data_IF_695826653113
#
_entry.id   IF_695826653113
#
_cell.length_a   1.000
_cell.length_b   1.000
_cell.length_c   1.000
_cell.angle_alpha   90.00
_cell.angle_beta   90.00
_cell.angle_gamma   90.00
#
_symmetry.space_group_name_H-M   'P 1'
#
loop_
_entity.id
_entity.type
_entity.pdbx_description
1 polymer ?
#
# COMPACT_ATOMS: atom_id res chain seq x y z
N UNK A 1 -7.78 4.88 15.05
CA UNK A 1 -7.57 5.27 16.24
C UNK A 1 -7.40 6.66 16.97
N UNK A 2 -6.16 6.99 15.97
CA UNK A 2 -5.23 8.64 16.30
C UNK A 2 -5.96 9.61 15.89
N UNK A 3 -7.26 9.88 15.19
CA UNK A 3 -7.61 10.71 14.60
C UNK A 3 -9.14 11.20 16.05
N UNK A 4 -9.59 10.00 16.44
CA UNK A 4 -10.62 9.83 17.09
C UNK A 4 -9.90 10.57 18.81
N UNK A 5 -8.49 10.18 18.86
CA UNK A 5 -7.95 11.10 19.77
C UNK A 5 -7.68 12.26 20.00
N UNK A 6 -7.52 13.06 18.70
CA UNK A 6 -6.72 14.03 18.65
C UNK A 6 -8.16 14.74 19.13
N UNK A 7 -9.48 14.04 18.02
CA UNK A 7 -10.56 14.97 18.12
C UNK A 7 -11.37 15.24 19.73
N UNK A 8 -11.03 13.97 20.21
CA UNK A 8 -11.01 13.87 21.64
C UNK A 8 -10.60 14.51 22.86
N UNK A 9 -9.36 14.85 22.22
CA UNK A 9 -8.02 15.58 23.26
C UNK A 9 -8.56 17.49 22.83
N UNK A 10 -8.62 17.37 21.79
CA UNK A 10 -9.13 19.02 21.19
C UNK A 10 -10.34 19.56 21.99
N UNK A 11 -11.38 18.55 21.92
CA UNK A 11 -12.59 18.84 22.34
C UNK A 11 -12.49 18.66 23.73
N UNK A 12 -12.26 18.28 24.60
CA UNK A 12 -12.29 18.00 25.49
C UNK A 12 -10.75 19.21 26.14
N UNK A 13 -9.69 19.51 25.85
CA UNK A 13 -9.20 20.87 26.23
C UNK A 13 -9.98 22.24 25.47
N UNK A 14 -11.01 22.14 24.46
CA UNK A 14 -11.96 23.51 24.31
C UNK A 14 -12.85 23.65 25.56
N UNK A 15 -12.79 22.38 26.27
CA UNK A 15 -14.37 22.28 27.01
C UNK A 15 -13.27 22.54 29.22
N UNK A 16 -12.24 22.57 29.21
CA UNK A 16 -11.38 22.32 30.11
C UNK A 16 -12.03 21.26 31.07
N UNK A 17 -11.93 19.88 29.91
CA UNK A 17 -12.49 18.70 30.64
C UNK A 17 -11.09 18.01 30.73
N UNK A 18 -10.21 17.72 32.31
CA UNK A 18 -9.29 16.83 32.11
C UNK A 18 -9.79 15.20 31.79
N UNK A 19 -9.01 14.58 30.85
CA UNK A 19 -9.16 13.62 29.95
C UNK A 19 -7.97 12.52 29.74
N UNK A 20 -8.20 11.52 30.23
CA UNK A 20 -7.18 10.41 30.21
C UNK A 20 -7.15 9.24 29.66
N UNK A 21 -6.90 9.29 28.22
CA UNK A 21 -6.86 8.38 27.44
C UNK A 21 -5.64 7.83 27.09
N UNK A 22 -6.00 6.36 28.10
CA UNK A 22 -4.88 5.23 27.32
C UNK A 22 -5.58 4.52 26.33
N UNK A 23 -4.33 4.38 25.70
CA UNK A 23 -4.67 3.06 24.11
C UNK A 23 -3.87 2.61 24.59
N UNK A 24 -4.15 1.26 24.41
CA UNK A 24 -3.78 -0.04 24.11
C UNK A 24 -3.48 -0.47 22.69
N UNK A 25 -2.51 -0.32 22.07
CA UNK A 25 -2.07 -0.94 20.38
C UNK A 25 -1.53 -1.73 20.61
N UNK A 26 -2.24 -2.52 20.24
CA UNK A 26 -1.87 -3.98 20.44
C UNK A 26 -1.07 -4.73 19.36
N UNK A 27 0.12 -5.11 19.13
CA UNK A 27 1.09 -4.76 17.78
C UNK A 27 0.78 -5.45 16.96
N UNK A 28 -0.45 -6.81 17.27
CA UNK A 28 -0.50 -8.00 16.35
C UNK A 28 -2.10 -7.55 15.80
N UNK A 29 -2.26 -6.13 15.25
CA UNK A 29 -3.17 -5.86 15.05
C UNK A 29 -2.30 -5.09 13.28
N UNK A 30 -1.21 -4.64 13.43
CA UNK A 30 -0.57 -4.04 12.55
C UNK A 30 -0.71 -5.57 11.33
N UNK A 31 0.28 -6.41 11.51
CA UNK A 31 0.09 -7.76 10.43
C UNK A 31 -1.42 -7.69 9.99
N UNK A 32 -2.36 -7.65 10.28
CA UNK A 32 -3.91 -7.60 9.45
C UNK A 32 -4.16 -6.34 8.95
N UNK A 33 -3.57 -5.07 9.45
CA UNK A 33 -3.75 -4.16 8.57
C UNK A 33 -3.07 -4.18 7.29
N UNK A 34 -1.52 -4.75 7.38
CA UNK A 34 -0.88 -4.71 6.47
C UNK A 34 -1.26 -5.64 5.34
N UNK A 35 -1.90 -6.82 5.97
CA UNK A 35 -2.51 -8.06 4.93
C UNK A 35 -3.21 -7.74 4.02
N UNK A 36 -4.15 -6.54 4.74
CA UNK A 36 -5.59 -6.37 3.75
C UNK A 36 -4.78 -5.25 2.33
N UNK A 37 -3.60 -4.40 2.86
CA UNK A 37 -2.54 -3.46 1.97
C UNK A 37 -1.92 -4.40 0.69
N UNK A 38 -1.05 -5.38 1.52
CA UNK A 38 -0.77 -6.57 0.72
C UNK A 38 -2.01 -6.69 -0.51
N UNK A 39 -3.36 -7.26 -0.39
CA UNK A 39 -3.84 -7.86 -1.43
C UNK A 39 -3.99 -6.64 -2.59
N UNK A 40 -3.99 -5.70 -2.24
CA UNK A 40 -3.88 -4.39 -3.08
C UNK A 40 -3.17 -4.01 -3.62
N UNK A 41 -1.72 -4.06 -3.12
CA UNK A 41 -0.53 -4.03 -3.53
C UNK A 41 0.21 -4.89 -4.57
N UNK A 42 -0.27 -6.14 -4.63
CA UNK A 42 -0.29 -7.15 -4.87
C UNK A 42 -0.85 -7.49 -6.47
N UNK A 43 -2.15 -6.90 -6.36
CA UNK A 43 -2.93 -6.86 -7.57
C UNK A 43 -2.15 -5.64 -8.22
N UNK A 44 -2.21 -4.20 -8.02
CA UNK A 44 -1.27 -3.50 -8.67
C UNK A 44 -0.31 -3.49 -8.99
N UNK A 45 0.57 -4.38 -8.77
CA UNK A 45 1.98 -5.01 -9.48
C UNK A 45 1.77 -5.73 -9.89
N UNK A 46 0.80 -6.98 -10.13
CA UNK A 46 0.44 -7.67 -11.21
C UNK A 46 0.16 -6.95 -12.51
N UNK A 47 -0.76 -6.36 -12.36
CA UNK A 47 -1.81 -5.44 -13.18
C UNK A 47 -0.18 -4.41 -13.91
N UNK A 48 0.61 -4.04 -13.57
CA UNK A 48 1.90 -3.62 -14.32
C UNK A 48 2.53 -4.30 -15.19
N UNK A 49 2.49 -5.79 -14.67
CA UNK A 49 3.14 -7.33 -15.46
C UNK A 49 2.17 -7.51 -16.66
N UNK A 50 1.06 -7.20 -16.14
CA UNK A 50 -0.37 -7.49 -17.58
C UNK A 50 0.19 -6.19 -18.63
N UNK A 51 0.53 -5.15 -18.60
CA UNK A 51 0.48 -4.19 -18.98
C UNK A 51 1.91 -3.96 -20.21
N UNK A 52 2.47 -4.76 -19.40
CA UNK A 52 4.52 -4.96 -19.79
C UNK A 52 4.15 -6.02 -20.99
N UNK A 53 3.24 -7.00 -20.94
CA UNK A 53 3.27 -7.77 -22.18
C UNK A 53 2.35 -8.14 -23.05
N UNK A 54 1.53 -6.42 -22.54
CA UNK A 54 0.06 -6.16 -23.59
C UNK A 54 1.16 -5.81 -25.15
N UNK A 55 1.73 -5.26 -25.29
CA UNK A 55 2.62 -4.70 -26.15
C UNK A 55 3.69 -5.87 -26.92
N UNK A 56 4.34 -7.08 -26.15
CA UNK A 56 4.54 -7.95 -26.83
C UNK A 56 3.86 -9.01 -26.90
N UNK A 57 2.97 -9.34 -26.70
CA UNK A 57 2.26 -10.11 -27.24
C UNK A 57 1.30 -9.80 -28.16
N UNK A 58 0.56 -8.93 -28.49
CA UNK A 58 -0.03 -8.02 -29.44
C UNK A 58 0.52 -8.49 -30.81
N UNK A 59 2.21 -8.25 -30.35
CA UNK A 59 3.46 -8.01 -32.03
C UNK A 59 3.19 -9.70 -32.54
N UNK A 60 3.38 -10.39 -31.08
CA UNK A 60 3.46 -11.99 -31.46
C UNK A 60 2.12 -12.34 -32.40
N UNK A 61 0.87 -11.69 -31.98
CA UNK A 61 -0.48 -11.92 -32.80
C UNK A 61 -0.08 -11.18 -34.15
N UNK A 62 0.32 -10.45 -34.51
CA UNK A 62 0.28 -9.98 -35.53
C UNK A 62 1.53 -10.74 -36.39
N UNK A 63 2.67 -11.21 -36.28
CA UNK A 63 3.51 -12.05 -36.73
C UNK A 63 2.91 -13.41 -36.73
N UNK A 64 2.20 -13.86 -36.01
CA UNK A 64 1.95 -15.76 -35.98
C UNK A 64 0.39 -15.67 -36.90
N UNK A 65 -0.32 -14.56 -36.64
CA UNK A 65 -1.79 -14.61 -36.96
C UNK A 65 -2.66 -15.22 -36.18
N UNK A 66 -2.39 -16.47 -35.41
CA UNK A 66 -3.15 -16.88 -34.15
C UNK A 66 -2.17 -16.94 -33.02
N UNK A 67 -2.95 -16.78 -31.64
CA UNK A 67 -2.51 -17.22 -30.25
C UNK A 67 -2.95 -17.82 -29.65
N UNK A 68 -3.09 -19.30 -30.50
CA UNK A 68 -3.47 -20.81 -29.89
C UNK A 68 -2.47 -21.22 -29.18
N UNK A 69 -0.88 -20.63 -29.93
CA UNK A 69 -0.02 -21.88 -28.66
C UNK A 69 0.49 -20.84 -27.48
N UNK A 70 0.08 -19.67 -27.39
CA UNK A 70 -0.05 -18.85 -25.96
C UNK A 70 -0.48 -19.47 -24.96
N UNK A 71 -0.24 -19.36 -23.68
CA UNK A 71 -1.11 -20.13 -22.23
C UNK A 71 -2.37 -19.54 -22.45
N UNK A 72 -3.22 -20.28 -21.54
CA UNK A 72 -4.77 -19.14 -21.49
C UNK A 72 -4.10 -18.30 -20.52
N UNK A 73 -3.67 -17.84 -19.64
CA UNK A 73 -3.67 -16.35 -19.34
C UNK A 73 -2.97 -15.73 -19.75
N UNK A 74 -2.08 -15.45 -20.80
CA UNK A 74 -1.48 -14.55 -21.64
C UNK A 74 -2.72 -14.28 -22.85
N UNK A 75 -3.43 -14.76 -23.61
CA UNK A 75 -4.27 -14.83 -24.44
C UNK A 75 -5.48 -14.42 -23.39
N UNK A 76 -5.34 -14.36 -22.38
CA UNK A 76 -6.23 -13.79 -21.14
C UNK A 76 -5.85 -11.83 -21.45
N UNK A 77 -5.00 -11.78 -21.05
CA UNK A 77 -3.90 -10.91 -21.30
C UNK A 77 -4.38 -10.42 -22.86
N UNK A 78 -4.39 -10.53 -23.67
CA UNK A 78 -4.18 -10.04 -25.33
C UNK A 78 -5.93 -9.73 -24.96
N UNK A 79 -6.89 -10.53 -25.07
CA UNK A 79 -8.08 -10.05 -25.00
C UNK A 79 -8.86 -9.35 -23.99
N UNK A 80 -8.21 -8.89 -22.99
CA UNK A 80 -8.57 -7.62 -22.21
C UNK A 80 -7.58 -6.15 -22.10
N UNK A 81 -6.29 -6.56 -23.26
CA UNK A 81 -5.99 -5.35 -22.97
C UNK A 81 -6.21 -4.23 -22.91
N UNK A 82 -7.07 -3.67 -23.58
CA UNK A 82 -7.84 -2.30 -23.34
C UNK A 82 -8.48 -2.04 -22.12
N UNK A 83 -8.89 -2.85 -21.54
CA UNK A 83 -9.28 -3.45 -20.05
C UNK A 83 -8.37 -2.70 -18.94
N UNK A 84 -6.80 -3.89 -19.24
CA UNK A 84 -6.02 -3.34 -18.42
C UNK A 84 -5.16 -2.32 -18.59
N UNK A 85 -5.18 -1.82 -19.65
CA UNK A 85 -5.03 -0.47 -20.35
C UNK A 85 -5.24 0.89 -19.24
N UNK A 86 -6.56 0.80 -19.03
CA UNK A 86 -7.55 1.76 -19.03
C UNK A 86 -7.60 1.83 -16.97
N UNK A 87 -7.39 0.13 -16.51
CA UNK A 87 -7.22 -0.22 -15.45
C UNK A 87 -5.30 0.73 -14.94
N UNK A 88 -4.76 0.33 -15.64
CA UNK A 88 -3.20 0.85 -15.47
C UNK A 88 -2.85 2.44 -15.16
N UNK A 89 -3.72 3.19 -16.16
CA UNK A 89 -4.08 4.25 -16.13
C UNK A 89 -4.62 5.06 -14.81
N UNK A 90 -5.44 4.75 -14.11
CA UNK A 90 -5.79 4.74 -12.33
C UNK A 90 -4.59 4.40 -11.54
N UNK A 91 -4.00 3.30 -11.98
CA UNK A 91 -3.03 2.88 -10.76
C UNK A 91 -2.11 3.52 -10.01
N UNK A 92 -1.64 4.97 -10.42
CA UNK A 92 -0.46 5.90 -9.95
C UNK A 92 -1.39 6.52 -9.03
N UNK A 93 -2.44 6.92 -9.02
CA UNK A 93 -3.48 7.38 -8.18
C UNK A 93 -4.06 6.70 -7.34
N UNK A 94 -3.57 4.67 -7.57
CA UNK A 94 -3.86 4.13 -6.35
C UNK A 94 -2.83 3.95 -5.22
N UNK A 95 -1.92 3.61 -6.21
CA UNK A 95 -0.37 3.45 -5.17
C UNK A 95 -0.06 4.34 -4.67
N UNK A 96 -0.42 5.48 -5.13
CA UNK A 96 -0.16 6.83 -4.26
C UNK A 96 -1.04 7.24 -2.98
N UNK A 97 -2.54 6.62 -2.85
CA UNK A 97 -3.69 6.73 -1.56
C UNK A 97 -2.66 4.96 -0.90
N UNK A 98 -2.22 4.11 -1.18
CA UNK A 98 -1.86 3.46 -0.53
C UNK A 98 -0.79 3.45 0.05
N UNK A 99 -0.06 4.16 -0.28
CA UNK A 99 1.16 4.78 0.04
C UNK A 99 1.51 5.61 1.24
N UNK A 100 0.47 6.27 1.17
CA UNK A 100 -0.20 7.49 2.13
C UNK A 100 -0.35 6.66 2.89
N UNK A 101 -1.66 5.79 2.46
CA UNK A 101 -2.02 4.90 3.99
C UNK A 101 -1.12 4.22 4.99
N UNK A 102 0.07 3.48 4.35
CA UNK A 102 1.21 2.97 4.91
C UNK A 102 2.05 3.65 5.59
N UNK A 103 2.07 4.97 5.06
CA UNK A 103 2.32 5.95 6.12
C UNK A 103 2.39 6.68 6.94
N UNK A 104 0.84 6.66 6.82
CA UNK A 104 -0.08 7.21 7.95
C UNK A 104 -0.27 6.48 9.02
N UNK A 105 -0.27 5.14 8.60
CA UNK A 105 -0.60 4.03 9.95
C UNK A 105 1.06 4.08 10.50
N UNK A 106 2.45 3.87 9.61
CA UNK A 106 3.62 4.10 10.32
C UNK A 106 3.94 4.98 11.57
N UNK A 107 3.31 6.62 10.77
CA UNK A 107 3.44 7.76 12.20
C UNK A 107 2.72 7.55 12.88
N UNK A 108 1.48 7.38 12.73
CA UNK A 108 -0.09 6.72 14.06
C UNK A 108 0.81 5.63 14.64
N UNK A 109 1.38 5.25 14.46
CA UNK A 109 1.73 3.54 15.51
C UNK A 109 2.84 4.13 16.64
N UNK A 110 3.47 4.87 16.17
CA UNK A 110 4.75 5.59 16.72
C UNK A 110 3.96 6.98 17.51
N UNK A 111 3.52 7.68 17.23
CA UNK A 111 2.33 8.44 18.12
C UNK A 111 1.63 7.96 18.96
N UNK A 112 1.32 6.77 18.54
CA UNK A 112 0.66 6.53 20.29
C UNK A 112 1.59 6.08 21.16
N UNK A 113 2.83 5.37 20.43
CA UNK A 113 3.97 4.89 21.12
C UNK A 113 4.71 6.09 22.68
N UNK A 114 4.44 7.33 21.89
CA UNK A 114 4.61 8.28 22.71
C UNK A 114 5.39 9.30 22.13
N UNK A 115 6.32 8.96 20.87
CA UNK A 115 7.62 9.56 19.83
C UNK A 115 6.43 10.70 19.23
N UNK A 116 6.67 11.78 19.51
CA UNK A 116 6.14 13.28 18.77
C UNK A 116 6.32 13.03 17.38
N UNK A 117 7.30 12.63 16.46
CA UNK A 117 7.42 12.60 15.39
C UNK A 117 8.56 11.45 14.62
N UNK A 118 8.30 10.96 13.47
CA UNK A 118 9.06 9.96 13.06
C UNK A 118 10.46 10.58 12.55
N UNK A 119 11.24 10.17 12.14
CA UNK A 119 12.67 11.20 11.35
C UNK A 119 12.31 10.81 9.81
N UNK A 120 13.07 11.76 9.16
CA UNK A 120 12.49 12.03 7.68
C UNK A 120 13.31 10.99 6.87
N UNK A 121 14.22 10.29 7.50
CA UNK A 121 15.38 8.90 7.10
C UNK A 121 14.47 7.68 6.69
N UNK A 122 13.76 7.75 8.30
CA UNK A 122 12.79 6.72 8.59
C UNK A 122 11.60 6.65 7.40
N UNK A 123 11.21 7.92 6.44
CA UNK A 123 9.86 7.53 5.89
C UNK A 123 10.37 7.36 4.70
N UNK A 124 11.78 8.05 4.29
CA UNK A 124 12.27 8.01 2.81
C UNK A 124 12.85 6.12 2.73
N UNK A 125 13.09 5.63 3.97
CA UNK A 125 13.76 4.17 3.86
C UNK A 125 11.99 3.59 3.54
N UNK A 126 10.79 3.90 4.06
CA UNK A 126 9.56 3.21 4.38
C UNK A 126 9.25 3.32 2.52
N UNK A 127 9.04 4.59 1.93
CA UNK A 127 9.41 4.71 0.51
C UNK A 127 9.64 3.74 -0.39
N UNK A 128 11.18 3.54 0.18
CA UNK A 128 12.11 2.34 -0.84
C UNK A 128 11.73 1.45 -0.85
N UNK A 129 10.89 0.63 0.34
CA UNK A 129 10.72 -0.39 0.42
C UNK A 129 9.10 -0.95 -0.40
N UNK A 130 8.09 0.69 0.24
CA UNK A 130 6.91 0.27 -0.52
C UNK A 130 7.32 0.74 -2.11
N UNK A 131 8.26 1.08 -2.52
CA UNK A 131 8.60 1.14 -4.10
C UNK A 131 9.06 -0.40 -4.79
N UNK A 132 9.86 -1.59 -3.77
CA UNK A 132 10.34 -2.48 -4.26
C UNK A 132 9.48 -2.89 -3.29
N UNK A 133 7.82 -3.24 -2.84
CA UNK A 133 6.87 -4.10 -2.17
C UNK A 133 7.54 -5.61 -2.08
N UNK A 134 7.65 -5.48 -0.58
CA UNK A 134 8.03 -6.94 0.07
C UNK A 134 7.27 -6.57 1.44
N UNK A 135 6.38 -7.52 1.42
CA UNK A 135 5.41 -7.99 2.87
C UNK A 135 6.44 -8.21 3.86
N UNK A 136 7.02 -8.93 3.78
CA UNK A 136 8.05 -9.23 4.94
C UNK A 136 9.18 -8.56 5.55
N UNK A 137 9.66 -7.65 4.78
CA UNK A 137 10.28 -6.55 5.28
C UNK A 137 9.82 -5.31 5.20
N UNK A 138 8.28 -5.30 4.78
CA UNK A 138 7.49 -4.25 5.65
C UNK A 138 6.87 -4.44 7.03
N UNK A 139 6.77 -5.70 7.48
CA UNK A 139 5.92 -6.30 8.52
C UNK A 139 7.59 -5.99 9.53
N UNK A 140 8.63 -6.38 8.87
CA UNK A 140 9.87 -6.77 9.62
C UNK A 140 10.54 -5.18 10.12
N UNK A 141 10.05 -4.02 9.09
CA UNK A 141 10.47 -2.45 9.00
C UNK A 141 9.53 -1.87 10.36
N UNK A 142 8.26 -2.67 9.84
CA UNK A 142 7.06 -2.15 11.32
C UNK A 142 7.55 -2.31 12.63
N UNK A 143 7.60 -3.70 12.96
CA UNK A 143 8.57 -3.92 14.29
C UNK A 143 9.72 -3.28 14.66
N UNK A 144 10.84 -3.00 13.80
CA UNK A 144 11.80 -2.31 14.50
C UNK A 144 11.68 -1.48 14.68
N UNK A 145 11.85 -1.23 16.12
CA UNK A 145 11.58 0.41 17.10
C UNK A 145 13.03 1.83 16.48
N UNK A 146 11.87 2.58 16.50
CA UNK A 146 12.62 3.96 16.24
C UNK A 146 13.57 4.35 17.61
N UNK A 147 15.15 4.60 17.02
CA UNK A 147 15.85 5.03 18.06
C UNK A 147 15.80 6.25 18.19
#
# INVERSE_FOLDING_TARGET
>A
MRILKEVLSSEATNRKIHLAITTDVQDASLPHVLSLVDRRLSVQHALATQVRLVEPLREIQQQEGTVDFLAPDLRHVIDNADSIKREYEEQPRRLSFLHGLVHDTYVSKWQLKGYPSVSRERLEELTAILNNYNLEVLISFFQEPIR
#
